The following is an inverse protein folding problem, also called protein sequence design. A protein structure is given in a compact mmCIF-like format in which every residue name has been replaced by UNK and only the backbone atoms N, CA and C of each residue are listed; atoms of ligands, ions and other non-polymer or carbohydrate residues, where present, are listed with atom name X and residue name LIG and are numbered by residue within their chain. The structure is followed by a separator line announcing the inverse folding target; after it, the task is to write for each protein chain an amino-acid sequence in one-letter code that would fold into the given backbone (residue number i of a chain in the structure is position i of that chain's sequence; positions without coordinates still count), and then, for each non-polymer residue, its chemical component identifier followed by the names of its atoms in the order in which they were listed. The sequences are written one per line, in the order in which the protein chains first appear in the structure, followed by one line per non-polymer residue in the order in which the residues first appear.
data_IF_426859528070
#
_entry.id   IF_426859528070
#
_cell.length_a   1.000
_cell.length_b   1.000
_cell.length_c   1.000
_cell.angle_alpha   90.00
_cell.angle_beta   90.00
_cell.angle_gamma   90.00
#
_symmetry.space_group_name_H-M   'P 1'
#
loop_
_entity.id
_entity.type
_entity.pdbx_description
1 polymer ?
#
# COMPACT_ATOMS: atom_id res chain seq x y z
N UNK A 1 34.75 2.02 -21.46
CA UNK A 1 33.85 2.97 -22.21
C UNK A 1 32.65 3.30 -21.28
N UNK A 2 32.41 4.37 -20.91
CA UNK A 2 31.13 4.77 -20.25
C UNK A 2 30.30 4.42 -21.11
N UNK A 3 28.93 4.24 -20.69
CA UNK A 3 28.04 3.86 -21.08
C UNK A 3 27.14 4.65 -21.38
N UNK A 4 27.13 4.84 -23.31
CA UNK A 4 26.26 6.21 -23.46
C UNK A 4 24.88 6.59 -22.86
N UNK A 5 24.22 5.67 -22.25
CA UNK A 5 23.38 5.35 -21.60
C UNK A 5 23.56 6.50 -19.98
N UNK A 6 24.63 5.94 -19.61
CA UNK A 6 24.65 6.45 -18.11
C UNK A 6 24.77 8.14 -18.19
N UNK A 7 25.96 8.66 -19.64
CA UNK A 7 25.86 9.89 -19.81
C UNK A 7 24.73 10.90 -20.05
N UNK A 8 23.43 9.98 -20.74
CA UNK A 8 22.34 10.97 -20.75
C UNK A 8 21.86 10.84 -19.37
N UNK A 9 21.68 9.63 -19.05
CA UNK A 9 21.18 10.04 -17.61
C UNK A 9 21.75 11.05 -16.60
N UNK A 10 22.39 11.31 -16.31
CA UNK A 10 23.57 12.03 -15.55
C UNK A 10 23.34 13.81 -16.10
N UNK A 11 23.18 13.64 -17.60
CA UNK A 11 22.88 15.46 -18.26
C UNK A 11 21.42 15.21 -17.75
N UNK A 12 20.56 14.33 -17.92
CA UNK A 12 18.83 14.71 -17.42
C UNK A 12 18.93 15.09 -15.98
N UNK A 13 19.69 14.01 -15.32
CA UNK A 13 20.00 14.60 -13.62
C UNK A 13 20.24 15.81 -13.48
N UNK A 14 21.12 16.69 -14.17
CA UNK A 14 22.07 18.05 -13.94
C UNK A 14 20.84 19.04 -14.94
N UNK A 15 20.48 18.33 -15.33
CA UNK A 15 18.93 19.39 -16.16
C UNK A 15 17.97 19.39 -14.70
N UNK A 16 17.71 18.40 -14.92
CA UNK A 16 16.79 18.55 -13.78
C UNK A 16 16.83 19.56 -12.08
N UNK A 17 18.05 19.42 -11.67
CA UNK A 17 18.44 19.81 -10.83
C UNK A 17 18.58 22.18 -11.26
N UNK A 18 19.53 22.29 -12.45
CA UNK A 18 18.97 23.64 -13.49
C UNK A 18 17.66 23.76 -13.32
N UNK A 19 16.82 23.04 -13.23
CA UNK A 19 15.18 23.10 -13.84
C UNK A 19 14.58 23.60 -12.69
N UNK A 20 14.85 22.97 -11.66
CA UNK A 20 14.17 23.60 -10.23
C UNK A 20 14.67 24.35 -9.31
N UNK A 21 16.09 24.89 -9.76
CA UNK A 21 16.77 25.87 -9.70
C UNK A 21 16.07 27.04 -10.15
N UNK A 22 16.15 27.01 -11.53
CA UNK A 22 15.37 28.13 -12.06
C UNK A 22 13.58 28.72 -11.99
N UNK A 23 13.20 27.72 -10.92
CA UNK A 23 11.47 27.22 -10.62
C UNK A 23 11.57 28.07 -10.16
N UNK A 24 12.51 27.94 -8.82
CA UNK A 24 12.55 28.53 -7.53
C UNK A 24 12.64 30.01 -7.28
N UNK A 25 13.71 30.24 -8.43
CA UNK A 25 14.20 31.87 -8.55
C UNK A 25 13.23 32.52 -8.90
N UNK A 26 12.59 32.21 -10.19
CA UNK A 26 11.63 32.77 -11.33
C UNK A 26 10.05 32.64 -10.41
N UNK A 27 9.65 31.20 -10.59
CA UNK A 27 8.31 31.27 -10.32
C UNK A 27 7.45 31.71 -9.00
N UNK A 28 8.49 31.89 -7.30
CA UNK A 28 8.14 31.51 -6.26
C UNK A 28 7.98 33.05 -5.69
N UNK A 29 6.91 33.50 -5.15
CA UNK A 29 7.14 34.87 -4.76
C UNK A 29 7.37 34.65 -3.00
N UNK A 30 8.96 35.50 -2.69
CA UNK A 30 9.55 35.27 -1.81
C UNK A 30 8.37 35.94 -0.54
N UNK A 31 7.45 36.81 -0.61
CA UNK A 31 7.00 37.50 0.44
C UNK A 31 5.62 36.59 0.43
N UNK A 32 5.44 35.73 -0.15
CA UNK A 32 3.88 34.66 0.11
C UNK A 32 4.67 33.47 0.80
N UNK A 33 3.60 33.29 2.04
CA UNK A 33 4.18 32.02 2.62
C UNK A 33 3.64 30.51 2.01
N UNK A 34 5.16 29.91 1.39
CA UNK A 34 4.86 28.79 0.60
C UNK A 34 5.44 27.96 1.10
N UNK A 35 4.17 26.52 0.79
CA UNK A 35 4.34 25.11 1.67
C UNK A 35 5.01 24.84 0.73
N UNK A 36 6.21 23.97 0.20
CA UNK A 36 6.83 22.73 -0.42
C UNK A 36 6.47 21.49 -0.09
N UNK A 37 5.99 20.39 -0.85
CA UNK A 37 5.58 19.49 -0.50
C UNK A 37 6.45 18.63 -1.39
N UNK A 38 7.26 17.35 -0.94
CA UNK A 38 7.95 17.05 -2.01
C UNK A 38 7.81 14.97 -1.80
N UNK A 39 7.24 14.39 -2.61
CA UNK A 39 7.81 13.04 -2.38
C UNK A 39 8.55 12.02 -2.68
N UNK A 40 8.85 11.55 -2.32
CA UNK A 40 10.04 10.24 -2.15
C UNK A 40 11.15 10.52 -2.07
N UNK A 41 12.64 9.59 -2.18
CA UNK A 41 13.90 10.17 -1.71
C UNK A 41 14.48 10.96 -3.37
N UNK A 42 13.81 10.47 -4.12
CA UNK A 42 14.85 10.94 -5.32
C UNK A 42 14.13 12.35 -5.97
N UNK A 43 13.10 12.90 -5.20
CA UNK A 43 13.08 14.13 -5.60
C UNK A 43 13.60 15.04 -4.87
N UNK A 44 13.32 14.65 -3.38
CA UNK A 44 13.67 15.32 -2.06
C UNK A 44 15.72 15.87 -2.18
N UNK A 45 15.59 14.21 -2.64
CA UNK A 45 17.30 14.18 -3.30
C UNK A 45 17.61 15.44 -4.39
N UNK A 46 16.98 15.91 -5.28
CA UNK A 46 16.78 16.88 -6.30
C UNK A 46 16.58 17.76 -5.61
N UNK A 47 15.68 18.09 -5.12
CA UNK A 47 15.50 19.32 -4.41
C UNK A 47 17.01 20.02 -3.05
N UNK A 48 16.86 18.82 -2.46
CA UNK A 48 18.46 19.24 -1.73
C UNK A 48 19.61 19.77 -2.77
N UNK A 49 19.66 19.29 -3.62
CA UNK A 49 20.60 19.24 -4.53
C UNK A 49 20.94 20.47 -5.26
N UNK A 50 19.78 21.37 -4.97
CA UNK A 50 18.90 22.35 -5.87
C UNK A 50 19.24 23.99 -4.76
N UNK A 51 19.36 23.47 -3.39
CA UNK A 51 19.65 24.50 -2.64
C UNK A 51 18.54 24.90 -1.84
N UNK A 52 17.18 23.57 -2.20
CA UNK A 52 15.79 24.16 -2.20
C UNK A 52 14.95 23.50 -0.80
N UNK A 53 15.65 23.03 -0.26
CA UNK A 53 15.03 21.68 1.01
C UNK A 53 14.68 22.72 2.31
N UNK A 54 15.16 23.68 2.62
CA UNK A 54 14.75 24.13 3.96
C UNK A 54 13.63 24.05 4.74
N UNK A 55 12.48 24.82 3.30
CA UNK A 55 11.39 24.98 4.12
C UNK A 55 10.70 23.66 3.36
N UNK A 56 10.91 22.62 2.47
CA UNK A 56 9.83 21.48 2.13
C UNK A 56 9.57 20.10 3.23
N UNK A 57 8.19 20.20 3.14
CA UNK A 57 8.31 19.31 3.84
C UNK A 57 8.33 17.77 3.11
N UNK A 58 9.05 17.02 3.29
CA UNK A 58 9.57 15.52 2.45
C UNK A 58 8.81 14.52 3.16
N UNK A 59 7.97 14.00 2.38
CA UNK A 59 7.20 13.06 2.19
C UNK A 59 7.35 11.38 1.78
N UNK A 60 7.49 10.26 2.64
CA UNK A 60 7.79 9.28 2.13
C UNK A 60 6.94 8.47 2.37
N UNK A 61 6.74 7.58 1.35
CA UNK A 61 5.68 6.43 1.01
C UNK A 61 6.57 5.09 1.20
N UNK A 62 7.97 4.83 1.46
CA UNK A 62 8.25 3.53 1.37
C UNK A 62 8.77 3.50 2.59
N UNK A 63 8.80 2.27 2.84
CA UNK A 63 9.56 2.34 4.28
C UNK A 63 10.91 1.82 4.19
N UNK A 64 11.36 2.36 5.45
CA UNK A 64 12.99 2.88 6.04
C UNK A 64 13.76 1.69 5.57
N UNK A 65 13.35 0.46 5.71
CA UNK A 65 14.26 -0.49 5.42
C UNK A 65 14.44 -1.16 3.78
N UNK A 66 13.72 -0.41 3.32
CA UNK A 66 13.68 -0.21 1.30
C UNK A 66 14.63 -0.59 0.85
N UNK A 67 15.78 0.18 1.34
CA UNK A 67 16.91 0.58 0.80
C UNK A 67 18.36 0.48 1.29
N UNK A 68 19.48 -0.03 0.90
CA UNK A 68 20.51 -0.83 1.49
C UNK A 68 20.76 0.57 2.70
N UNK A 69 21.91 -0.03 3.74
CA UNK A 69 22.57 0.51 4.59
C UNK A 69 22.99 1.88 4.20
N UNK A 70 24.09 1.64 3.28
CA UNK A 70 24.26 3.03 3.06
C UNK A 70 23.36 4.31 2.05
N UNK A 71 22.50 3.68 1.38
CA UNK A 71 21.37 4.18 0.73
C UNK A 71 20.60 5.03 2.09
N UNK A 72 20.22 4.63 2.83
CA UNK A 72 19.46 5.28 4.40
C UNK A 72 20.49 6.13 4.43
N UNK A 73 21.87 5.81 4.46
CA UNK A 73 22.40 7.06 5.60
C UNK A 73 22.42 8.42 5.15
N UNK A 74 22.69 7.69 3.32
CA UNK A 74 22.44 9.16 2.73
C UNK A 74 20.98 9.75 2.54
N UNK A 75 19.88 9.07 2.37
CA UNK A 75 18.93 9.58 2.33
C UNK A 75 18.54 10.03 3.85
N UNK A 76 19.03 9.61 5.33
CA UNK A 76 18.94 10.77 6.35
C UNK A 76 19.74 11.93 6.74
N UNK A 77 20.96 11.71 6.16
CA UNK A 77 21.91 13.30 5.40
C UNK A 77 21.20 13.58 4.86
N UNK A 78 20.56 13.43 3.71
CA UNK A 78 20.08 14.50 2.99
C UNK A 78 18.54 15.02 3.97
N UNK A 79 17.61 13.78 4.19
CA UNK A 79 17.23 14.38 5.22
C UNK A 79 16.54 15.65 6.34
N UNK A 80 18.20 15.55 7.01
CA UNK A 80 18.54 16.12 7.94
C UNK A 80 18.29 18.19 7.54
N UNK A 81 18.68 18.28 6.40
CA UNK A 81 18.58 19.59 5.60
C UNK A 81 16.57 20.48 4.92
N UNK A 82 15.76 19.15 5.51
CA UNK A 82 14.36 19.15 5.47
C UNK A 82 13.79 19.64 6.44
N UNK A 83 12.43 20.46 6.62
CA UNK A 83 11.58 21.49 7.36
C UNK A 83 11.26 20.11 8.10
N UNK A 84 10.73 19.13 7.90
CA UNK A 84 10.09 18.20 8.60
C UNK A 84 9.53 17.11 7.36
N UNK A 85 10.48 15.51 8.31
CA UNK A 85 10.08 14.49 6.88
C UNK A 85 8.64 13.95 7.42
N UNK A 86 7.86 13.73 6.62
CA UNK A 86 6.46 12.90 6.77
C UNK A 86 6.33 11.48 6.70
N UNK A 87 6.75 10.74 7.65
CA UNK A 87 6.11 9.06 7.18
C UNK A 87 4.38 8.37 7.75
N UNK A 88 4.51 7.29 7.19
CA UNK A 88 3.12 7.07 7.35
C UNK A 88 3.05 5.62 8.29
N UNK A 89 4.01 5.56 9.10
CA UNK A 89 3.57 4.41 10.50
C UNK A 89 4.97 5.30 11.30
N UNK A 90 4.26 4.66 12.71
CA UNK A 90 5.54 5.03 14.38
C UNK A 90 6.45 4.24 13.72
N UNK A 91 6.38 3.22 12.79
CA UNK A 91 7.36 2.34 12.94
C UNK A 91 8.38 2.84 12.16
N UNK A 92 8.51 3.52 11.02
CA UNK A 92 9.63 3.89 10.18
C UNK A 92 10.03 5.46 10.80
N UNK A 93 8.76 6.45 11.72
CA UNK A 93 8.99 7.19 12.55
C UNK A 93 10.56 6.98 13.79
N UNK A 94 10.22 5.88 14.13
CA UNK A 94 11.29 5.49 15.20
C UNK A 94 12.36 4.92 14.76
N UNK A 95 12.18 4.35 13.09
CA UNK A 95 13.50 4.21 12.48
C UNK A 95 14.78 5.33 12.36
N UNK A 96 13.73 6.72 11.62
CA UNK A 96 14.43 7.58 11.03
C UNK A 96 14.46 8.58 12.37
N UNK A 97 14.01 8.77 13.42
CA UNK A 97 14.41 9.27 14.49
C UNK A 97 15.84 8.31 15.21
N UNK A 98 16.27 7.35 14.71
CA UNK A 98 17.60 7.09 15.49
C UNK A 98 18.84 8.04 14.73
N UNK A 99 18.32 8.53 14.08
CA UNK A 99 19.81 9.42 13.10
C UNK A 99 19.13 11.08 12.56
N UNK A 100 18.15 11.19 12.75
CA UNK A 100 17.52 12.44 12.68
C UNK A 100 16.42 13.09 14.26
N UNK A 101 16.38 14.07 14.47
CA UNK A 101 15.61 14.88 16.15
C UNK A 101 14.41 14.34 15.53
N UNK A 102 13.76 14.27 16.85
CA UNK A 102 12.36 13.52 17.06
C UNK A 102 11.47 14.77 16.24
N UNK A 103 11.80 15.95 16.89
CA UNK A 103 10.66 16.89 16.18
C UNK A 103 10.65 17.54 14.54
N UNK A 104 11.99 16.37 13.87
CA UNK A 104 11.63 16.34 13.00
C UNK A 104 10.74 15.71 12.04
N UNK A 105 10.93 14.10 12.56
CA UNK A 105 9.81 13.46 11.98
C UNK A 105 9.05 13.46 12.00
N UNK A 106 7.22 13.17 11.32
CA UNK A 106 6.41 13.30 11.78
C UNK A 106 5.53 12.19 11.26
N UNK A 107 4.84 11.33 12.00
CA UNK A 107 3.71 10.33 11.38
C UNK A 107 2.67 10.70 11.10
N UNK A 108 1.92 10.61 9.37
CA UNK A 108 0.72 11.33 9.30
C UNK A 108 0.58 10.14 8.12
N UNK A 109 -0.31 9.10 8.65
CA UNK A 109 -0.63 8.00 8.23
C UNK A 109 -2.04 8.75 6.85
N UNK A 110 -1.93 7.62 5.63
CA UNK A 110 -2.74 7.99 4.38
C UNK A 110 -3.92 7.69 5.16
N UNK A 111 -4.78 8.39 4.38
CA UNK A 111 -6.59 8.81 5.15
C UNK A 111 -7.42 7.68 4.04
N UNK A 112 -7.90 7.31 4.84
CA UNK A 112 -9.24 6.61 4.14
C UNK A 112 -10.13 7.21 3.84
N UNK A 113 -10.60 7.49 2.74
CA UNK A 113 -11.71 8.50 1.88
C UNK A 113 -12.88 7.53 1.75
N UNK A 114 -13.19 7.56 3.10
CA UNK A 114 -14.96 6.36 2.69
C UNK A 114 -15.73 7.46 1.54
N UNK A 115 -15.68 6.71 0.32
CA UNK A 115 -16.60 7.29 -0.36
C UNK A 115 -18.13 6.67 -0.50
N UNK A 116 -19.31 7.31 -0.11
CA UNK A 116 -19.95 6.47 -0.30
C UNK A 116 -20.70 5.25 0.92
N UNK A 117 -21.65 5.30 1.47
CA UNK A 117 -22.61 4.28 2.39
C UNK A 117 -22.75 3.20 1.18
N UNK A 118 -21.86 2.21 0.94
CA UNK A 118 -21.95 0.99 -0.03
C UNK A 118 -22.18 -0.19 1.52
N UNK A 119 -23.65 -0.91 1.20
CA UNK A 119 -24.18 -2.06 1.68
C UNK A 119 -23.44 -2.83 1.22
N UNK A 120 -22.42 -3.53 2.47
CA UNK A 120 -21.76 -5.02 1.90
C UNK A 120 -22.37 -6.15 1.86
N UNK A 121 -22.44 -7.13 1.03
CA UNK A 121 -23.36 -8.35 0.84
C UNK A 121 -22.12 -9.34 1.66
N UNK A 122 -22.42 -9.61 2.27
CA UNK A 122 -20.99 -10.35 3.53
C UNK A 122 -22.14 -11.65 3.41
N UNK A 123 -22.89 -12.31 2.76
CA UNK A 123 -23.51 -13.59 2.54
C UNK A 123 -23.11 -13.88 0.80
N UNK A 124 -22.39 -13.17 0.26
CA UNK A 124 -21.76 -13.35 -1.28
C UNK A 124 -20.64 -14.36 -0.78
N UNK A 125 -20.75 -15.21 -2.26
CA UNK A 125 -19.44 -16.73 -1.95
C UNK A 125 -18.28 -15.97 -3.08
N UNK A 126 -18.55 -14.72 -2.92
CA UNK A 126 -16.89 -14.22 -3.71
C UNK A 126 -15.92 -13.40 -2.15
N UNK A 127 -14.71 -14.05 -2.90
CA UNK A 127 -13.57 -13.40 -2.26
C UNK A 127 -12.93 -12.38 -3.24
N UNK A 128 -12.45 -11.22 -3.06
CA UNK A 128 -11.65 -10.19 -3.65
C UNK A 128 -10.34 -10.13 -3.31
N UNK A 129 -9.99 -9.72 -4.49
CA UNK A 129 -7.80 -9.45 -4.17
C UNK A 129 -8.43 -7.97 -4.86
N UNK A 130 -7.34 -6.98 -4.54
CA UNK A 130 -7.21 -5.78 -5.52
C UNK A 130 -5.62 -5.50 -5.30
N UNK A 131 -4.71 -5.49 -6.32
CA UNK A 131 -3.87 -5.06 -6.29
C UNK A 131 -3.17 -5.11 -8.37
N UNK A 132 -1.76 -4.21 -8.37
CA UNK A 132 -1.39 -4.69 -9.28
C UNK A 132 -0.91 -5.78 -9.60
N UNK A 133 -0.96 -6.84 -10.67
CA UNK A 133 -0.51 -8.19 -11.30
C UNK A 133 1.43 -7.82 -11.35
N UNK A 134 2.03 -8.13 -10.01
CA UNK A 134 3.21 -7.22 -10.13
C UNK A 134 3.51 -8.56 -8.63
N UNK A 135 5.04 -8.88 -8.64
CA UNK A 135 5.63 -10.09 -7.32
C UNK A 135 4.78 -9.37 -6.36
N UNK A 136 4.99 -8.04 -6.03
CA UNK A 136 4.74 -7.69 -4.92
C UNK A 136 3.92 -8.06 -4.07
N UNK A 137 2.66 -8.39 -5.13
CA UNK A 137 1.14 -8.31 -4.35
C UNK A 137 1.28 -10.01 -4.28
N UNK A 138 1.66 -10.72 -4.60
CA UNK A 138 1.87 -12.15 -3.99
C UNK A 138 0.65 -12.70 -4.48
N UNK A 139 0.15 -12.17 -5.56
CA UNK A 139 -1.27 -13.02 -5.99
C UNK A 139 -0.55 -14.67 -6.58
N UNK A 140 0.26 -14.56 -6.40
CA UNK A 140 1.06 -17.05 -7.05
C UNK A 140 0.91 -17.10 -5.59
N UNK A 141 0.82 -16.81 -4.72
CA UNK A 141 0.71 -17.61 -3.19
C UNK A 141 -1.09 -17.17 -2.89
N UNK A 142 -1.67 -16.28 -3.48
CA UNK A 142 -2.65 -16.28 -3.22
C UNK A 142 -4.00 -17.45 -4.19
N UNK A 143 -2.92 -17.73 -5.44
CA UNK A 143 -3.89 -18.64 -5.95
C UNK A 143 -3.53 -20.02 -5.45
N UNK A 144 -2.29 -20.07 -5.11
CA UNK A 144 -1.84 -21.31 -4.63
C UNK A 144 -2.40 -21.55 -3.54
N UNK A 145 -2.74 -20.91 -2.79
CA UNK A 145 -3.71 -21.37 -1.44
C UNK A 145 -4.77 -21.56 -1.62
N UNK A 146 -5.44 -20.43 -2.44
CA UNK A 146 -7.34 -20.87 -2.94
C UNK A 146 -7.39 -22.67 -3.93
N UNK A 147 -6.29 -23.48 -3.72
CA UNK A 147 -6.64 -24.63 -4.76
C UNK A 147 -6.99 -25.14 -3.15
N UNK A 148 -6.72 -25.12 -2.10
CA UNK A 148 -7.57 -26.54 -0.97
C UNK A 148 -8.99 -25.88 -0.54
N UNK A 149 -8.91 -24.11 -0.67
CA UNK A 149 -10.38 -23.40 -0.19
C UNK A 149 -11.28 -24.25 -1.12
N UNK A 150 -10.90 -24.26 -2.60
CA UNK A 150 -11.84 -24.51 -3.89
C UNK A 150 -12.09 -25.43 -4.09
N UNK A 151 -11.23 -26.79 -3.53
CA UNK A 151 -11.45 -27.80 -3.55
C UNK A 151 -12.55 -28.11 -2.25
N UNK A 152 -12.60 -27.89 -1.35
CA UNK A 152 -13.39 -28.15 -0.22
C UNK A 152 -14.74 -27.58 -0.62
N UNK A 153 -15.08 -25.48 -1.53
CA UNK A 153 -15.87 -24.96 -1.28
C UNK A 153 -15.77 -24.46 -3.23
N UNK A 154 -16.44 -25.70 -3.71
CA UNK A 154 -16.88 -25.25 -5.42
C UNK A 154 -16.98 -24.56 -5.67
N UNK A 155 -18.11 -23.60 -5.04
CA UNK A 155 -18.90 -23.01 -5.05
C UNK A 155 -19.02 -21.49 -5.11
N UNK A 156 -17.31 -21.17 -4.22
CA UNK A 156 -17.00 -19.75 -3.97
C UNK A 156 -15.90 -19.83 -4.99
N UNK A 157 -16.31 -18.28 -5.60
CA UNK A 157 -15.18 -17.62 -6.29
C UNK A 157 -13.69 -16.53 -5.90
N UNK A 158 -12.67 -16.50 -6.33
CA UNK A 158 -11.84 -15.41 -6.07
C UNK A 158 -11.68 -14.31 -7.25
N UNK A 159 -12.38 -13.55 -6.92
CA UNK A 159 -12.28 -12.24 -8.17
C UNK A 159 -10.90 -11.45 -8.26
N UNK A 160 -10.10 -11.63 -8.83
CA UNK A 160 -8.95 -10.26 -8.60
C UNK A 160 -9.00 -9.35 -9.80
N UNK A 161 -8.68 -8.11 -8.99
CA UNK A 161 -8.78 -7.33 -9.99
C UNK A 161 -7.42 -5.97 -9.92
N UNK A 162 -6.89 -5.82 -11.27
CA UNK A 162 -6.18 -5.15 -11.44
C UNK A 162 -5.04 -5.66 -12.81
N UNK A 163 -4.26 -4.79 -13.00
CA UNK A 163 -3.46 -4.69 -14.09
C UNK A 163 -1.82 -4.89 -13.63
N UNK A 164 -0.90 -5.68 -14.42
CA UNK A 164 0.54 -6.02 -14.67
C UNK A 164 0.55 -6.87 -15.47
N UNK A 165 2.20 -6.92 -15.34
CA UNK A 165 3.25 -7.86 -16.05
C UNK A 165 2.84 -9.50 -15.91
N UNK A 166 2.29 -9.89 -14.65
CA UNK A 166 2.02 -11.19 -14.18
C UNK A 166 1.03 -11.68 -14.77
N UNK A 167 0.48 -10.83 -15.75
CA UNK A 167 -1.34 -11.33 -16.49
C UNK A 167 -1.45 -12.71 -16.71
N UNK A 168 -0.10 -12.96 -17.43
CA UNK A 168 -0.23 -14.15 -18.03
C UNK A 168 0.52 -15.45 -17.33
N UNK A 169 1.35 -15.30 -16.64
CA UNK A 169 1.94 -16.24 -15.76
C UNK A 169 0.70 -16.62 -14.67
N UNK A 170 -0.02 -15.63 -13.76
CA UNK A 170 -1.10 -16.07 -13.07
C UNK A 170 -2.40 -16.52 -13.92
N UNK A 171 -2.51 -16.17 -14.82
CA UNK A 171 -3.67 -17.16 -15.75
C UNK A 171 -3.10 -18.76 -15.88
N UNK A 172 -1.57 -18.78 -16.32
CA UNK A 172 -1.37 -19.82 -16.86
C UNK A 172 -1.29 -20.79 -15.17
N UNK A 173 -1.04 -20.22 -14.13
CA UNK A 173 -0.79 -20.48 -12.70
C UNK A 173 -2.44 -21.08 -12.35
N UNK A 174 -3.51 -20.66 -13.00
CA UNK A 174 -4.70 -20.91 -12.62
C UNK A 174 -5.18 -22.16 -13.36
N UNK A 175 -4.72 -22.02 -14.51
CA UNK A 175 -5.35 -22.85 -15.83
C UNK A 175 -4.26 -24.98 -14.83
N UNK A 176 -3.25 -24.70 -14.67
CA UNK A 176 -1.93 -25.89 -14.45
C UNK A 176 -2.78 -26.30 -12.49
N UNK A 177 -3.28 -25.41 -11.91
CA UNK A 177 -3.99 -25.69 -10.95
C UNK A 177 -5.74 -26.21 -10.77
N UNK A 178 -6.21 -26.26 -12.14
CA UNK A 178 -7.52 -26.48 -12.87
C UNK A 178 -8.91 -25.50 -11.99
N UNK A 179 -8.23 -24.10 -11.68
CA UNK A 179 -8.78 -23.21 -10.78
C UNK A 179 -9.54 -22.15 -11.92
N UNK A 180 -9.93 -22.47 -13.08
CA UNK A 180 -10.53 -21.49 -14.03
C UNK A 180 -12.34 -20.78 -14.02
N UNK A 181 -12.61 -22.11 -13.03
CA UNK A 181 -14.13 -22.29 -12.31
C UNK A 181 -13.81 -21.01 -11.44
N UNK A 182 -13.06 -21.11 -10.80
CA UNK A 182 -13.27 -20.53 -9.17
C UNK A 182 -12.18 -19.05 -9.46
N UNK A 183 -11.60 -18.90 -10.11
CA UNK A 183 -10.64 -17.69 -10.08
C UNK A 183 -10.62 -16.82 -11.43
N UNK A 184 -10.82 -15.58 -11.27
CA UNK A 184 -11.22 -14.69 -12.19
C UNK A 184 -10.19 -13.43 -12.15
N UNK A 185 -9.27 -13.29 -13.56
CA UNK A 185 -8.42 -12.16 -13.53
C UNK A 185 -9.39 -10.97 -14.06
N UNK A 186 -10.21 -10.42 -13.18
CA UNK A 186 -11.34 -9.27 -13.92
C UNK A 186 -10.47 -7.79 -14.07
N UNK A 187 -9.45 -7.50 -14.46
CA UNK A 187 -8.66 -6.32 -15.29
C UNK A 187 -8.86 -5.20 -13.89
N UNK A 188 -8.82 -3.77 -14.52
CA UNK A 188 -8.85 -2.82 -13.86
C UNK A 188 -10.36 -1.83 -13.55
N UNK A 189 -10.97 -1.82 -12.80
CA UNK A 189 -12.18 -1.04 -12.67
C UNK A 189 -11.91 0.17 -12.20
N UNK A 190 -13.03 1.49 -12.59
CA UNK A 190 -12.93 2.18 -11.47
C UNK A 190 -14.08 2.00 -10.93
N UNK A 191 -14.70 1.27 -10.59
CA UNK A 191 -16.14 1.09 -9.17
C UNK A 191 -15.48 0.09 -8.30
N UNK A 192 -14.42 0.00 -7.55
CA UNK A 192 -13.87 -0.97 -6.68
C UNK A 192 -14.97 -1.36 -5.41
N UNK A 193 -15.13 -0.11 -5.52
CA UNK A 193 -16.12 -0.07 -4.18
C UNK A 193 -17.44 -0.75 -4.12
N UNK A 194 -18.11 -0.89 -5.46
CA UNK A 194 -19.17 -1.30 -6.07
C UNK A 194 -18.82 -3.17 -5.57
N UNK A 195 -17.11 -3.40 -6.21
CA UNK A 195 -16.98 -4.85 -6.44
C UNK A 195 -16.35 -5.35 -5.09
N UNK A 196 -16.34 -4.29 -3.84
CA UNK A 196 -16.46 -4.97 -2.40
C UNK A 196 -17.72 -5.01 -2.35
N UNK A 197 -18.61 -4.02 -2.23
CA UNK A 197 -20.21 -4.67 -1.94
C UNK A 197 -20.59 -5.84 -2.66
N UNK A 198 -20.09 -6.31 -3.16
CA UNK A 198 -20.84 -7.46 -3.62
C UNK A 198 -19.82 -8.85 -3.23
N UNK A 199 -18.82 -8.89 -2.40
CA UNK A 199 -18.17 -9.54 -1.94
C UNK A 199 -18.04 -10.26 -0.57
N UNK A 200 -17.49 -11.01 -0.18
CA UNK A 200 -18.03 -11.71 1.19
C UNK A 200 -16.86 -10.96 2.33
N UNK A 201 -15.66 -10.85 1.99
CA UNK A 201 -14.21 -10.67 1.97
C UNK A 201 -13.24 -10.46 1.32
N UNK A 202 -11.91 -9.84 1.74
CA UNK A 202 -10.89 -9.11 0.89
C UNK A 202 -9.87 -9.78 1.38
N UNK A 203 -8.73 -10.02 0.59
CA UNK A 203 -7.79 -10.51 0.67
C UNK A 203 -6.35 -10.21 0.48
N UNK A 204 -5.56 -9.58 1.37
CA UNK A 204 -4.06 -8.93 0.82
C UNK A 204 -3.14 -10.07 1.03
N UNK A 205 -2.41 -10.42 0.23
CA UNK A 205 -1.55 -11.87 -0.13
C UNK A 205 -0.28 -10.89 -0.20
N UNK A 206 -0.12 -9.72 -0.17
CA UNK A 206 0.92 -8.78 -0.35
C UNK A 206 2.35 -9.05 0.60
N UNK A 207 3.51 -9.47 -0.52
CA UNK A 207 4.59 -9.70 0.25
C UNK A 207 5.29 -8.61 1.08
N UNK A 208 4.63 -7.07 0.90
CA UNK A 208 5.44 -6.04 1.57
C UNK A 208 4.48 -4.77 1.25
N UNK A 209 4.76 -3.97 2.18
CA UNK A 209 3.50 -2.65 1.67
C UNK A 209 4.30 -1.31 2.25
N UNK A 210 4.00 -0.06 1.86
CA UNK A 210 4.55 0.92 2.36
C UNK A 210 3.66 1.49 3.47
N UNK A 211 2.16 1.85 2.93
CA UNK A 211 1.10 1.35 3.92
C UNK A 211 -0.15 1.58 2.80
N UNK A 212 -1.04 0.05 2.98
CA UNK A 212 -1.83 -0.62 2.36
C UNK A 212 -3.12 -0.13 1.96
N UNK A 213 -2.99 0.94 0.99
CA UNK A 213 -4.00 1.61 0.66
C UNK A 213 -5.48 0.90 0.68
N UNK A 214 -5.54 0.04 -0.05
CA UNK A 214 -6.39 -1.00 -0.83
C UNK A 214 -6.93 -1.93 0.89
N UNK A 215 -5.97 -2.16 1.49
CA UNK A 215 -7.08 -2.61 2.89
C UNK A 215 -7.53 -1.51 3.64
N UNK A 216 -7.37 -0.49 3.84
CA UNK A 216 -8.10 0.91 4.45
C UNK A 216 -8.97 1.00 4.10
N UNK A 217 -9.49 1.55 2.60
CA UNK A 217 -10.25 1.24 1.39
C UNK A 217 -11.42 0.08 2.06
N UNK A 218 -10.95 -1.42 1.64
CA UNK A 218 -12.02 -1.94 2.17
C UNK A 218 -12.16 -2.37 3.62
N UNK A 219 -11.50 -1.96 4.21
CA UNK A 219 -12.28 -2.08 5.92
C UNK A 219 -12.86 -0.69 6.13
N UNK A 220 -12.32 0.59 5.36
CA UNK A 220 -13.74 1.61 5.65
C UNK A 220 -14.61 1.22 5.07
N UNK A 221 -14.91 0.22 4.47
CA UNK A 221 -16.54 0.04 3.88
C UNK A 221 -17.06 -0.84 5.04
N UNK A 222 -16.37 -1.46 5.60
CA UNK A 222 -16.32 -2.70 6.94
C UNK A 222 -16.31 -3.65 6.51
N UNK A 223 -14.93 -4.06 5.12
CA UNK A 223 -14.91 -5.38 4.76
C UNK A 223 -14.31 -6.10 5.27
N UNK A 224 -14.35 -7.52 5.80
CA UNK A 224 -14.09 -7.91 6.62
C UNK A 224 -12.84 -8.75 5.51
N UNK A 225 -11.42 -8.71 6.39
CA UNK A 225 -10.14 -8.66 5.50
C UNK A 225 -9.38 -10.42 6.23
N UNK A 226 -8.55 -10.41 4.96
CA UNK A 226 -7.31 -11.97 5.72
C UNK A 226 -6.27 -11.19 5.37
N UNK A 227 -5.06 -10.72 6.26
CA UNK A 227 -3.94 -9.86 5.31
C UNK A 227 -2.89 -11.04 5.82
N UNK A 228 -2.04 -10.96 4.83
CA UNK A 228 -0.59 -11.06 5.83
C UNK A 228 -0.06 -9.98 6.21
N UNK A 229 0.80 -10.41 7.00
CA UNK A 229 2.01 -9.81 8.28
C UNK A 229 3.07 -9.24 7.62
N UNK A 230 3.15 -8.80 6.38
CA UNK A 230 3.96 -8.04 5.86
C UNK A 230 4.42 -6.39 6.38
N UNK A 231 5.62 -6.21 6.62
CA UNK A 231 5.97 -4.68 6.82
C UNK A 231 5.07 -3.89 6.34
N UNK A 232 4.78 -3.07 7.66
CA UNK A 232 4.30 -1.88 7.18
C UNK A 232 3.00 -2.30 7.31
N UNK A 233 1.56 -1.83 7.90
CA UNK A 233 0.54 -1.70 8.12
C UNK A 233 -0.50 -2.32 8.44
N UNK A 234 -0.36 -3.69 7.59
CA UNK A 234 -1.78 -4.61 7.88
C UNK A 234 -1.89 -5.18 9.50
N UNK A 235 -0.66 -5.40 10.25
CA UNK A 235 -0.68 -5.78 11.75
C UNK A 235 -1.37 -4.69 12.55
N UNK A 236 -1.17 -3.53 12.33
CA UNK A 236 -1.93 -2.04 12.71
C UNK A 236 -2.72 -2.23 12.21
N UNK A 237 -3.12 -2.28 11.14
CA UNK A 237 -4.90 -1.72 10.70
C UNK A 237 -6.05 -2.70 11.50
N UNK A 238 -5.30 -4.14 11.65
CA UNK A 238 -5.77 -5.52 11.82
C UNK A 238 -5.94 -5.80 13.65
N UNK A 239 -5.41 -4.74 14.29
CA UNK A 239 -4.83 -4.97 15.78
C UNK A 239 -6.08 -5.25 16.46
N UNK A 240 -7.03 -4.04 16.01
CA UNK A 240 -7.93 -3.88 16.85
C UNK A 240 -9.54 -4.57 16.31
N UNK A 241 -8.98 -5.41 15.27
CA UNK A 241 -10.20 -6.34 14.78
C UNK A 241 -10.56 -6.01 13.21
N UNK A 242 -11.48 -6.70 12.85
CA UNK A 242 -11.62 -6.15 11.38
C UNK A 242 -11.41 -7.24 10.00
N UNK A 243 -10.49 -8.46 11.20
CA UNK A 243 -10.16 -9.29 10.13
C UNK A 243 -8.73 -10.32 10.68
N UNK A 244 -8.39 -11.17 10.00
CA UNK A 244 -7.11 -12.25 10.18
C UNK A 244 -6.02 -12.14 9.85
N UNK A 245 -5.13 -11.57 10.16
CA UNK A 245 -3.28 -11.75 10.55
C UNK A 245 -2.77 -12.93 10.36
N UNK A 246 -2.20 -13.59 8.90
CA UNK A 246 -1.51 -14.26 8.85
C UNK A 246 -0.19 -14.33 8.26
N UNK A 247 0.47 -15.42 8.82
CA UNK A 247 2.16 -15.44 8.67
C UNK A 247 2.09 -15.10 7.01
N UNK A 248 3.32 -14.11 6.69
CA UNK A 248 3.89 -13.43 5.42
C UNK A 248 4.16 -15.15 4.85
N UNK A 249 3.72 -15.05 3.62
CA UNK A 249 3.97 -15.81 2.52
C UNK A 249 3.42 -17.57 2.99
N UNK A 250 3.24 -17.65 4.09
CA UNK A 250 2.29 -19.28 4.44
C UNK A 250 1.24 -19.26 3.65
N UNK A 251 1.80 -20.21 3.08
CA UNK A 251 -0.01 -20.73 1.93
C UNK A 251 -1.08 -20.85 3.18
N UNK A 252 -0.44 -22.12 3.76
CA UNK A 252 -1.09 -22.90 4.50
C UNK A 252 -1.83 -22.44 5.26
N UNK A 253 -1.67 -21.45 6.46
CA UNK A 253 -2.53 -20.63 7.17
C UNK A 253 -3.08 -19.57 6.12
N UNK A 254 -2.90 -19.21 4.93
CA UNK A 254 -3.82 -18.01 4.41
C UNK A 254 -4.53 -18.90 4.22
N UNK A 255 -4.76 -20.34 3.22
CA UNK A 255 -6.37 -21.01 3.18
C UNK A 255 -6.67 -20.98 4.19
N UNK A 256 -6.65 -21.98 5.22
CA UNK A 256 -7.08 -21.87 7.01
C UNK A 256 -7.79 -20.63 6.97
N UNK A 257 -7.58 -19.47 7.25
CA UNK A 257 -7.76 -18.29 7.15
C UNK A 257 -8.82 -17.85 6.34
N UNK A 258 -8.60 -18.29 4.78
CA UNK A 258 -9.91 -18.04 3.75
C UNK A 258 -11.31 -19.46 4.15
N UNK A 259 -10.87 -20.37 4.69
CA UNK A 259 -11.40 -21.62 5.21
C UNK A 259 -12.34 -20.68 6.36
N UNK A 260 -11.85 -20.31 7.42
CA UNK A 260 -12.36 -20.12 8.99
C UNK A 260 -13.40 -18.92 8.01
N UNK A 261 -13.06 -17.83 6.62
CA UNK A 261 -13.94 -16.69 6.95
C UNK A 261 -15.11 -17.23 6.11
N UNK A 262 -14.99 -18.43 5.50
CA UNK A 262 -16.32 -18.63 4.94
C UNK A 262 -17.08 -19.67 6.05
N UNK A 263 -16.53 -20.20 6.82
CA UNK A 263 -17.44 -21.34 7.43
C UNK A 263 -18.08 -20.36 8.99
N UNK A 264 -17.61 -18.66 9.01
CA UNK A 264 -17.97 -18.15 10.21
C UNK A 264 -18.42 -16.89 9.25
N UNK A 265 -19.87 -16.43 8.91
CA UNK A 265 -20.05 -15.47 8.75
C UNK A 265 -20.70 -14.46 9.91
N UNK A 266 -20.71 -14.76 11.08
CA UNK A 266 -20.73 -14.23 11.88
C UNK A 266 -19.85 -13.53 12.57
N UNK A 267 -18.23 -13.97 12.46
CA UNK A 267 -17.33 -13.65 12.38
C UNK A 267 -16.73 -12.71 11.46
N UNK A 268 -17.19 -12.71 10.13
CA UNK A 268 -17.54 -11.70 9.69
C UNK A 268 -18.26 -10.19 9.54
N UNK A 269 -19.37 -10.74 10.05
CA UNK A 269 -20.66 -9.77 10.40
C UNK A 269 -19.24 -8.87 11.53
N UNK A 270 -18.64 -9.23 12.53
CA UNK A 270 -18.20 -8.38 13.84
C UNK A 270 -17.13 -8.03 13.19
N UNK A 271 -16.24 -8.75 11.88
CA UNK A 271 -15.44 -7.83 11.61
C UNK A 271 -15.47 -6.24 11.13
N UNK A 272 -17.31 -6.67 10.55
CA UNK A 272 -17.45 -5.21 9.46
C UNK A 272 -18.09 -4.53 10.37
N UNK A 273 -17.84 -4.19 11.37
CA UNK A 273 -18.09 -2.98 12.76
C UNK A 273 -16.73 -2.35 13.08
N UNK A 274 -15.78 -2.92 12.56
CA UNK A 274 -14.33 -2.29 13.16
C UNK A 274 -14.02 -1.33 11.74
N UNK A 275 -15.31 -0.82 10.89
CA UNK A 275 -15.39 0.35 10.04
C UNK A 275 -15.44 1.72 10.68
N UNK A 276 -15.68 1.93 11.62
CA UNK A 276 -16.34 2.95 12.80
C UNK A 276 -14.43 3.18 13.64
N UNK A 277 -13.60 1.91 13.35
CA UNK A 277 -12.76 2.40 13.95
C UNK A 277 -11.67 3.26 13.06
N UNK A 278 -11.61 2.74 11.59
CA UNK A 278 -11.20 3.23 10.98
C UNK A 278 -11.73 4.42 10.77
N UNK A 279 -12.96 5.21 10.40
CA UNK A 279 -13.61 6.05 10.27
C UNK A 279 -12.72 7.44 11.22
N UNK A 280 -12.63 6.70 12.87
CA UNK A 280 -12.28 7.41 14.01
C UNK A 280 -10.81 7.64 13.50
N UNK A 281 -9.98 6.98 13.23
CA UNK A 281 -8.84 7.04 13.19
C UNK A 281 -7.55 7.56 12.18
N UNK A 282 -8.51 7.16 10.83
CA UNK A 282 -8.28 7.37 9.63
C UNK A 282 -8.51 8.42 8.84
N UNK A 283 -9.97 9.27 9.22
CA UNK A 283 -10.24 10.45 8.38
C UNK A 283 -9.75 11.68 8.19
N UNK A 284 -10.16 11.95 7.34
CA UNK A 284 -9.56 13.35 6.88
C UNK A 284 -9.88 14.60 8.29
N UNK A 285 -11.08 14.09 9.00
CA UNK A 285 -11.31 15.49 9.76
C UNK A 285 -10.57 14.97 11.31
N UNK A 286 -9.56 13.99 11.37
CA UNK A 286 -8.74 13.28 12.78
C UNK A 286 -7.49 13.86 12.04
N UNK A 287 -6.83 13.09 11.38
CA UNK A 287 -5.68 13.71 10.69
C UNK A 287 -5.07 15.17 10.37
N UNK A 288 -6.60 15.90 9.96
CA UNK A 288 -6.10 16.93 9.57
C UNK A 288 -6.77 18.24 11.07
#
# INVERSE_FOLDING_TARGET
PIDSGYIARLRSFYHSIKALKHFFRSQINKNEENVFISQNFFANTLLWLAGESKDVLGCEHFKYDLYPKPVRALRCFVYSFFKKIIVLTDKDQTKFCKHLSQNKVVTIPNMAIAKEDFKLDLTSKTIIAVGRLHPQKGFDILISAAKDVFDKYPDWHLNIFGEGELKDALQSQIQTLGLQRNIFLKGYTDNINGEFAKSAFFVLSSRYEGFPMVLVEAMSLGMPSVAFDCPEGPAQLLAEGGGILVEKENISKLSEAMVYMIEHPDFRQKCSKHREFIKEHLSPKVIY
#
